data_IF_800355635076
#
_entry.id   IF_800355635076
#
_cell.length_a   1.000
_cell.length_b   1.000
_cell.length_c   1.000
_cell.angle_alpha   90.00
_cell.angle_beta   90.00
_cell.angle_gamma   90.00
#
_symmetry.space_group_name_H-M   'P 1'
#
loop_
_entity.id
_entity.type
_entity.pdbx_description
1 polymer ?
#
# COMPACT_ATOMS: atom_id res chain seq x y z
N UNK A 1 -10.54 31.75 -31.97
CA UNK A 1 -12.05 31.12 -31.56
C UNK A 1 -12.15 30.20 -31.00
N UNK A 2 -12.54 30.02 -29.90
CA UNK A 2 -12.97 30.42 -28.59
C UNK A 2 -12.21 30.14 -27.36
N UNK A 3 -12.12 31.11 -27.02
CA UNK A 3 -12.42 32.40 -25.63
C UNK A 3 -12.13 31.17 -24.40
N UNK A 4 -11.51 31.82 -23.39
CA UNK A 4 -11.23 31.79 -21.77
C UNK A 4 -12.51 31.73 -21.46
N UNK A 5 -12.39 30.55 -19.97
CA UNK A 5 -12.59 31.42 -18.51
C UNK A 5 -12.04 30.89 -17.42
N UNK A 6 -11.38 31.76 -16.72
CA UNK A 6 -10.72 31.64 -15.06
C UNK A 6 -11.49 32.44 -14.52
N UNK A 7 -12.01 31.87 -13.04
CA UNK A 7 -13.06 32.23 -12.27
C UNK A 7 -12.68 31.59 -10.80
N UNK A 8 -11.91 31.78 -9.96
CA UNK A 8 -11.85 32.19 -8.32
C UNK A 8 -13.90 31.94 -8.70
N UNK A 9 -14.28 31.23 -7.59
CA UNK A 9 -14.69 31.73 -6.37
C UNK A 9 -15.36 30.63 -6.09
N UNK A 10 -15.25 30.31 -4.33
CA UNK A 10 -15.86 29.69 -3.37
C UNK A 10 -17.09 29.54 -3.47
N UNK A 11 -17.91 28.21 -3.18
CA UNK A 11 -18.46 28.11 -1.75
C UNK A 11 -19.45 26.91 -2.24
N UNK A 12 -19.15 25.52 -1.26
CA UNK A 12 -20.16 24.72 -0.51
C UNK A 12 -19.25 23.92 -0.03
N UNK A 13 -19.69 23.90 1.58
CA UNK A 13 -19.61 22.94 2.24
C UNK A 13 -20.04 21.59 2.14
N UNK A 14 -19.23 20.11 1.98
CA UNK A 14 -19.88 18.94 2.28
C UNK A 14 -18.40 18.45 2.34
N UNK A 15 -18.05 18.26 3.79
CA UNK A 15 -16.47 17.50 3.75
C UNK A 15 -16.71 15.99 3.44
N UNK A 16 -15.84 15.97 2.04
CA UNK A 16 -15.04 14.85 1.75
C UNK A 16 -13.91 14.17 2.78
N UNK A 17 -14.37 12.96 3.27
CA UNK A 17 -12.97 12.51 3.96
C UNK A 17 -11.65 12.99 3.04
N UNK A 18 -10.68 13.48 2.94
CA UNK A 18 -9.49 12.86 2.42
C UNK A 18 -8.69 12.48 2.92
N UNK A 19 -9.01 11.13 2.86
CA UNK A 19 -8.39 10.04 2.28
C UNK A 19 -7.37 9.72 2.23
N UNK A 20 -6.04 9.81 2.49
CA UNK A 20 -5.13 10.10 1.77
C UNK A 20 -4.62 8.15 1.33
N UNK A 21 -4.77 8.32 0.06
CA UNK A 21 -4.26 7.32 -0.94
C UNK A 21 -5.22 5.91 -1.10
N UNK A 22 -5.51 5.86 -1.53
CA UNK A 22 -6.02 5.00 -2.38
C UNK A 22 -5.22 4.86 -3.92
N UNK A 23 -5.07 4.16 -4.19
CA UNK A 23 -3.99 3.26 -5.13
C UNK A 23 -4.89 3.35 -6.83
N UNK A 24 -4.86 4.86 -6.97
CA UNK A 24 -5.46 5.30 -8.34
C UNK A 24 -4.56 5.64 -9.29
N UNK A 25 -4.35 5.02 -9.75
CA UNK A 25 -3.43 5.03 -11.06
C UNK A 25 -4.68 5.43 -12.73
N UNK A 26 -4.06 6.72 -13.10
CA UNK A 26 -4.79 7.05 -13.89
C UNK A 26 -3.43 6.61 -14.90
N UNK A 27 -4.13 6.94 -16.61
CA UNK A 27 -3.26 6.04 -17.40
C UNK A 27 -2.44 6.94 -18.21
N UNK A 28 -1.97 7.92 -17.94
CA UNK A 28 -1.33 9.38 -18.58
C UNK A 28 0.38 9.79 -17.48
N UNK A 29 0.67 8.98 -17.38
CA UNK A 29 2.15 9.25 -16.28
C UNK A 29 3.61 9.66 -17.12
N UNK A 30 3.21 10.70 -18.20
CA UNK A 30 4.41 11.07 -18.75
C UNK A 30 5.39 12.32 -18.05
N UNK A 31 5.14 12.39 -16.87
CA UNK A 31 5.78 13.81 -16.44
C UNK A 31 5.59 13.81 -14.34
N UNK A 32 5.97 13.63 -13.73
CA UNK A 32 6.04 13.38 -12.41
C UNK A 32 8.15 13.52 -12.45
N UNK A 33 8.70 14.66 -12.90
CA UNK A 33 10.02 15.22 -12.29
C UNK A 33 9.47 16.48 -11.06
N UNK A 34 10.12 16.46 -10.10
CA UNK A 34 9.94 17.31 -8.72
C UNK A 34 9.01 17.22 -7.81
N UNK A 35 9.35 17.14 -6.88
CA UNK A 35 8.47 17.58 -5.92
C UNK A 35 9.02 17.33 -4.13
N UNK A 36 10.72 17.47 -4.34
CA UNK A 36 11.18 18.12 -2.69
C UNK A 36 12.20 18.80 -2.65
N UNK A 37 11.94 20.12 -2.56
CA UNK A 37 12.66 21.38 -2.62
C UNK A 37 11.89 22.49 -1.53
N UNK A 38 12.38 22.24 -0.04
CA UNK A 38 12.34 23.30 0.91
C UNK A 38 11.94 22.89 2.42
N UNK A 39 12.55 23.14 3.28
CA UNK A 39 13.82 23.95 3.71
C UNK A 39 14.34 23.75 5.36
N UNK A 40 15.73 23.52 5.20
CA UNK A 40 16.41 23.95 6.57
C UNK A 40 17.65 22.96 6.91
N UNK A 41 18.31 23.81 6.86
CA UNK A 41 19.71 23.32 7.34
C UNK A 41 19.56 22.74 8.31
N UNK A 42 20.56 21.61 8.92
CA UNK A 42 20.57 20.87 9.95
C UNK A 42 22.37 20.16 9.78
N UNK A 43 23.40 20.32 10.35
CA UNK A 43 24.53 19.33 10.02
C UNK A 43 24.62 18.00 10.83
N UNK A 44 23.72 17.36 9.52
CA UNK A 44 23.87 15.41 9.67
C UNK A 44 24.54 14.86 8.34
N UNK A 45 25.03 15.89 7.94
CA UNK A 45 25.04 15.61 6.34
C UNK A 45 26.08 14.76 5.98
N UNK A 46 26.91 14.50 6.62
CA UNK A 46 28.27 13.97 6.35
C UNK A 46 28.38 12.66 6.53
N UNK A 47 27.48 11.35 7.65
CA UNK A 47 27.53 10.55 7.77
C UNK A 47 26.71 9.76 6.70
N UNK A 48 25.79 10.02 5.93
CA UNK A 48 24.84 9.37 5.30
C UNK A 48 25.44 9.53 3.94
N UNK A 49 26.46 9.86 3.23
CA UNK A 49 26.90 10.20 2.04
C UNK A 49 27.67 8.62 1.46
N UNK A 50 27.43 7.70 1.74
CA UNK A 50 28.73 6.42 2.01
C UNK A 50 27.46 5.44 1.79
N UNK A 51 26.27 5.88 2.30
CA UNK A 51 25.67 4.37 2.67
C UNK A 51 24.33 4.85 1.50
N UNK A 52 24.10 5.99 0.77
CA UNK A 52 23.24 6.04 -0.21
C UNK A 52 23.54 5.73 -1.37
N UNK A 53 24.60 4.70 -1.73
CA UNK A 53 25.07 4.59 -2.96
C UNK A 53 24.82 3.10 -3.49
N UNK A 54 23.62 2.31 -2.84
CA UNK A 54 23.45 0.49 -3.00
C UNK A 54 22.07 0.45 -3.47
N UNK A 55 21.07 1.21 -2.75
CA UNK A 55 19.95 1.32 -3.35
C UNK A 55 19.11 2.36 -3.78
N UNK A 56 17.63 1.96 -4.32
CA UNK A 56 17.32 3.52 -5.01
C UNK A 56 16.17 3.69 -4.05
N UNK A 57 15.26 5.54 -4.03
CA UNK A 57 14.72 5.73 -3.12
C UNK A 57 13.24 5.00 -3.14
N UNK A 58 13.04 4.56 -4.63
CA UNK A 58 11.93 3.70 -4.82
C UNK A 58 11.83 1.82 -3.88
N UNK A 59 13.43 1.54 -4.21
CA UNK A 59 12.96 0.48 -3.34
C UNK A 59 13.06 0.59 -2.09
N UNK A 60 13.82 1.53 -1.34
CA UNK A 60 13.27 1.95 0.07
C UNK A 60 11.91 1.95 0.64
N UNK A 61 10.97 2.76 -0.16
CA UNK A 61 9.82 2.87 -0.17
C UNK A 61 9.34 1.54 -0.30
N UNK A 62 9.56 0.69 -0.95
CA UNK A 62 8.50 -0.33 -1.55
C UNK A 62 8.70 -1.73 -0.34
N UNK A 63 10.07 -1.27 0.11
CA UNK A 63 10.30 -2.84 1.48
C UNK A 63 9.56 -1.88 2.87
N UNK A 64 9.40 -0.61 2.70
CA UNK A 64 8.55 -0.10 3.92
C UNK A 64 7.36 -0.18 4.06
N UNK A 65 6.46 -0.32 2.80
CA UNK A 65 5.46 -1.03 2.33
C UNK A 65 4.79 -2.18 2.97
N UNK A 66 6.20 -3.18 2.01
CA UNK A 66 6.06 -4.84 2.49
C UNK A 66 5.86 -4.74 3.90
N UNK A 67 7.17 -4.10 4.44
CA UNK A 67 7.42 -4.36 5.84
C UNK A 67 6.22 -4.12 7.19
N UNK A 68 5.55 -2.69 6.66
CA UNK A 68 4.38 -2.46 7.36
C UNK A 68 3.06 -3.11 6.93
N UNK A 69 2.75 -3.53 5.60
CA UNK A 69 1.81 -4.89 5.15
C UNK A 69 1.82 -6.12 6.33
N UNK A 70 3.26 -6.78 6.46
CA UNK A 70 3.36 -7.60 7.33
C UNK A 70 2.74 -7.48 8.67
N UNK A 71 3.56 -6.27 8.75
CA UNK A 71 2.98 -6.09 10.53
C UNK A 71 1.81 -5.82 10.77
N UNK A 72 0.91 -5.58 10.02
CA UNK A 72 -0.51 -5.20 10.02
C UNK A 72 -1.13 -6.64 9.92
N UNK A 73 -0.85 -7.45 9.09
CA UNK A 73 -1.34 -8.57 8.60
C UNK A 73 -0.86 -9.84 9.73
N UNK A 74 0.10 -9.60 10.67
CA UNK A 74 0.63 -10.36 11.41
C UNK A 74 -0.22 -10.12 12.96
N UNK A 75 -0.61 -8.37 13.04
CA UNK A 75 -1.63 -8.03 14.09
C UNK A 75 -2.86 -8.55 13.67
N UNK A 76 -3.30 -8.57 12.37
CA UNK A 76 -5.19 -9.47 12.57
C UNK A 76 -4.70 -11.13 12.63
N UNK A 77 -3.52 -11.50 12.30
CA UNK A 77 -3.97 -13.02 12.76
C UNK A 77 -3.77 -13.04 14.49
N UNK A 78 -2.95 -11.89 14.78
CA UNK A 78 -3.42 -12.50 16.47
C UNK A 78 -4.22 -12.00 17.40
N UNK A 79 -5.30 -11.14 16.46
CA UNK A 79 -6.31 -10.72 17.43
C UNK A 79 -7.63 -11.59 16.79
N UNK A 80 -7.24 -12.48 15.30
CA UNK A 80 -8.19 -12.93 15.21
C UNK A 80 -9.40 -12.73 13.99
N UNK A 81 -9.07 -11.36 13.42
CA UNK A 81 -9.36 -10.21 13.07
C UNK A 81 -9.25 -10.93 11.44
N UNK A 82 -10.61 -10.62 10.44
CA UNK A 82 -10.75 -11.22 9.20
C UNK A 82 -11.70 -9.96 8.35
N UNK A 83 -10.47 -9.45 7.26
CA UNK A 83 -10.73 -8.35 6.74
C UNK A 83 -12.27 -8.63 6.03
N UNK A 84 -12.32 -9.82 5.13
CA UNK A 84 -13.71 -9.83 4.32
C UNK A 84 -13.27 -9.71 2.64
N UNK A 85 -12.64 -8.38 2.17
CA UNK A 85 -12.24 -8.27 1.05
C UNK A 85 -11.12 -7.52 0.99
N UNK A 86 -9.90 -8.29 0.50
CA UNK A 86 -8.56 -7.69 0.27
C UNK A 86 -7.97 -7.73 -1.12
N UNK A 87 -8.90 -6.85 -1.75
CA UNK A 87 -8.23 -6.51 -3.19
C UNK A 87 -7.15 -5.77 -2.73
N UNK A 88 -6.89 -5.08 -4.21
CA UNK A 88 -5.43 -4.39 -4.44
C UNK A 88 -5.57 -2.98 -3.77
N UNK A 89 -6.73 -2.69 -3.96
CA UNK A 89 -7.24 -1.44 -3.98
C UNK A 89 -7.87 -1.07 -1.81
N UNK A 90 -7.94 -1.60 -1.67
CA UNK A 90 -8.24 -2.26 -0.16
C UNK A 90 -6.95 -2.26 0.40
N UNK A 91 -6.00 -2.41 -0.28
CA UNK A 91 -4.44 -2.40 0.64
C UNK A 91 -3.59 -0.97 1.00
N UNK A 92 -3.68 -0.98 1.44
CA UNK A 92 -2.95 0.63 2.47
C UNK A 92 -1.22 0.66 2.33
N UNK A 93 -1.13 1.27 1.34
CA UNK A 93 0.34 1.41 1.53
C UNK A 93 1.06 1.96 2.64
N UNK A 94 0.15 2.32 3.17
CA UNK A 94 0.46 3.27 4.71
C UNK A 94 0.24 2.18 5.70
N UNK A 95 0.36 0.81 5.32
CA UNK A 95 -0.18 -0.29 6.30
C UNK A 95 -1.28 0.24 7.68
N UNK A 96 -2.32 0.46 7.11
CA UNK A 96 -3.85 0.95 7.66
C UNK A 96 -4.40 -0.30 7.41
N UNK A 97 -5.99 -0.65 8.58
CA UNK A 97 -6.43 -1.41 7.78
C UNK A 97 -7.22 0.07 7.33
N UNK A 98 -8.26 -0.53 5.79
CA UNK A 98 -9.11 0.61 5.43
C UNK A 98 -10.24 -0.24 4.93
N UNK A 99 -11.26 0.36 4.27
CA UNK A 99 -12.44 0.31 3.93
C UNK A 99 -12.93 -1.28 4.47
N UNK A 100 -13.45 -0.69 5.76
CA UNK A 100 -14.66 -1.75 6.16
C UNK A 100 -15.67 -2.07 6.32
N UNK A 101 -15.94 -3.02 5.31
CA UNK A 101 -16.95 -3.88 5.07
C UNK A 101 -17.50 -5.25 5.37
N UNK A 102 -17.69 -6.45 4.26
CA UNK A 102 -17.52 -7.56 6.11
C UNK A 102 -16.38 -8.54 6.42
N UNK A 103 -16.41 -7.40 6.93
CA UNK A 103 -15.16 -7.89 8.39
C UNK A 103 -15.49 -8.56 9.57
N UNK A 104 -14.78 -9.59 10.39
CA UNK A 104 -15.36 -9.86 11.12
C UNK A 104 -13.84 -10.45 12.06
N UNK A 105 -14.48 -11.40 13.51
CA UNK A 105 -13.35 -11.58 14.44
C UNK A 105 -13.77 -13.02 14.62
N UNK A 106 -12.94 -14.12 14.70
CA UNK A 106 -13.06 -15.50 15.12
C UNK A 106 -13.93 -15.51 16.28
N UNK A 107 -14.53 -16.58 16.76
CA UNK A 107 -15.42 -16.77 18.07
C UNK A 107 -14.59 -17.99 18.53
N UNK A 108 -14.64 -19.18 17.93
CA UNK A 108 -14.56 -19.96 17.55
C UNK A 108 -13.10 -20.27 16.46
N UNK A 109 -11.71 -20.45 16.99
CA UNK A 109 -11.06 -21.10 16.20
C UNK A 109 -11.07 -21.84 14.92
N UNK A 110 -11.22 -21.13 13.58
CA UNK A 110 -11.47 -21.64 12.19
C UNK A 110 -10.68 -21.14 11.43
N UNK A 111 -9.38 -21.28 11.07
CA UNK A 111 -8.38 -21.25 9.92
C UNK A 111 -9.05 -20.56 8.40
N UNK A 112 -10.27 -21.62 8.07
CA UNK A 112 -11.03 -21.36 6.98
C UNK A 112 -12.16 -20.55 7.01
N UNK A 113 -12.63 -20.09 8.26
CA UNK A 113 -13.83 -18.82 8.44
C UNK A 113 -13.58 -17.46 7.43
N UNK A 114 -14.21 -17.14 6.84
CA UNK A 114 -14.77 -16.00 6.40
C UNK A 114 -15.55 -15.59 6.75
N UNK A 115 -16.08 -13.87 6.91
CA UNK A 115 -17.39 -13.09 7.33
C UNK A 115 -18.05 -12.78 5.53
N UNK A 116 -17.25 -12.58 4.89
CA UNK A 116 -17.75 -12.56 3.67
C UNK A 116 -18.44 -13.87 2.97
N UNK A 117 -19.80 -13.45 2.76
CA UNK A 117 -20.90 -14.31 2.03
C UNK A 117 -20.46 -14.21 0.89
N UNK A 118 -20.37 -13.42 -0.08
CA UNK A 118 -20.01 -13.44 -1.26
C UNK A 118 -18.51 -14.26 -1.83
N UNK A 119 -17.81 -14.28 -0.89
CA UNK A 119 -16.82 -14.97 -0.75
C UNK A 119 -16.88 -16.73 -0.46
N UNK A 120 -17.96 -16.84 0.33
CA UNK A 120 -18.06 -18.66 0.66
C UNK A 120 -17.65 -19.75 -0.12
N UNK A 121 -17.74 -19.44 -1.46
CA UNK A 121 -17.57 -20.78 -2.68
C UNK A 121 -16.02 -20.60 -2.97
N UNK A 122 -14.98 -19.45 -2.71
CA UNK A 122 -13.60 -19.74 -2.71
C UNK A 122 -13.20 -19.39 -1.43
N UNK A 123 -13.52 -18.70 -0.41
CA UNK A 123 -13.07 -18.61 0.67
C UNK A 123 -11.65 -17.78 0.63
N UNK A 124 -11.42 -17.25 -0.41
CA UNK A 124 -9.92 -16.63 -1.06
C UNK A 124 -9.64 -15.26 0.09
N UNK A 125 -10.54 -14.86 0.74
CA UNK A 125 -10.29 -14.08 2.13
C UNK A 125 -10.47 -14.49 3.43
N UNK A 126 -10.17 -15.84 3.33
CA UNK A 126 -10.45 -16.62 4.98
C UNK A 126 -9.49 -16.23 5.75
N UNK A 127 -9.78 -16.31 6.79
CA UNK A 127 -8.85 -15.72 8.23
C UNK A 127 -7.58 -16.44 7.90
N UNK A 128 -7.20 -17.70 7.40
CA UNK A 128 -5.92 -18.40 7.13
C UNK A 128 -5.02 -18.57 6.09
N UNK A 129 -5.82 -17.44 5.01
CA UNK A 129 -5.26 -16.83 3.45
C UNK A 129 -4.84 -15.15 3.73
N UNK A 130 -5.16 -14.39 4.55
CA UNK A 130 -4.56 -13.32 4.58
C UNK A 130 -3.16 -12.76 4.11
N UNK A 131 -2.41 -13.73 5.16
CA UNK A 131 -0.77 -13.34 4.89
C UNK A 131 -0.55 -13.62 3.72
N UNK A 132 -1.13 -14.77 2.87
CA UNK A 132 -0.63 -14.84 1.20
C UNK A 132 -1.25 -14.29 0.40
N UNK A 133 -2.65 -13.61 0.71
CA UNK A 133 -3.18 -13.10 -0.04
C UNK A 133 -2.53 -11.12 0.11
N UNK A 134 -2.12 -10.91 1.45
CA UNK A 134 -1.31 -9.30 1.61
C UNK A 134 0.13 -9.63 0.75
N UNK A 135 0.68 -10.90 0.66
CA UNK A 135 1.81 -11.20 -0.74
C UNK A 135 1.77 -11.12 -1.39
N UNK A 136 0.49 -11.53 -2.35
CA UNK A 136 0.09 -10.96 -3.80
C UNK A 136 -0.42 -10.00 -3.81
N UNK A 137 -0.68 -9.41 -3.36
CA UNK A 137 -1.19 -8.05 -3.28
C UNK A 137 0.48 -6.93 -3.40
N UNK A 138 1.16 -7.17 -2.03
CA UNK A 138 2.64 -6.61 -2.41
C UNK A 138 3.51 -7.11 -3.57
N UNK A 139 3.01 -8.27 -4.10
CA UNK A 139 3.54 -8.49 -5.86
C UNK A 139 3.15 -8.38 -6.87
N UNK A 140 1.70 -7.64 -7.05
CA UNK A 140 1.44 -6.49 -7.73
C UNK A 140 1.59 -4.83 -7.81
N UNK A 141 1.88 -5.00 -6.84
CA UNK A 141 1.99 -3.23 -5.78
C UNK A 141 3.71 -3.30 -6.61
N UNK A 142 4.65 -3.89 -6.23
CA UNK A 142 5.81 -4.54 -6.73
C UNK A 142 6.21 -4.42 -8.48
N UNK A 143 4.97 -5.23 -9.13
CA UNK A 143 5.24 -5.53 -10.43
C UNK A 143 5.07 -4.03 -10.75
N UNK A 144 3.72 -3.61 -10.41
CA UNK A 144 3.65 -2.14 -10.96
C UNK A 144 4.62 -1.32 -11.03
N UNK A 145 5.32 -1.16 -10.29
CA UNK A 145 7.21 -0.13 -9.87
C UNK A 145 8.21 -0.77 -11.11
N UNK A 146 7.95 -2.12 -11.05
CA UNK A 146 8.88 -2.86 -12.32
C UNK A 146 8.73 -2.08 -13.45
N UNK A 147 7.23 -2.16 -13.98
CA UNK A 147 6.82 -1.94 -14.83
C UNK A 147 7.04 -0.22 -15.36
N UNK A 148 6.89 0.16 -14.22
CA UNK A 148 7.18 1.65 -14.12
C UNK A 148 8.28 2.04 -14.97
N UNK A 149 9.64 1.04 -14.64
CA UNK A 149 11.10 0.72 -14.60
C UNK A 149 11.79 1.71 -13.47
N UNK A 150 10.85 1.86 -12.36
CA UNK A 150 11.18 2.10 -11.21
C UNK A 150 12.25 1.46 -10.22
N UNK A 151 11.84 0.26 -10.50
CA UNK A 151 13.14 -0.80 -9.66
C UNK A 151 13.10 -1.41 -10.73
N UNK A 152 13.89 -2.49 -10.51
CA UNK A 152 14.31 -3.92 -11.60
C UNK A 152 13.67 -4.87 -10.44
N UNK A 153 14.08 -6.11 -11.44
CA UNK A 153 13.01 -6.95 -10.69
C UNK A 153 14.31 -7.93 -9.42
N UNK A 154 15.44 -7.40 -9.19
CA UNK A 154 16.03 -8.16 -8.17
C UNK A 154 15.25 -6.94 -6.89
N UNK A 155 15.37 -5.67 -7.21
CA UNK A 155 14.97 -4.96 -5.73
C UNK A 155 13.44 -5.57 -6.17
N UNK A 156 12.64 -5.61 -6.68
CA UNK A 156 11.03 -6.50 -6.54
C UNK A 156 10.95 -7.53 -5.60
N UNK A 157 11.89 -8.01 -5.88
CA UNK A 157 12.18 -9.59 -5.05
C UNK A 157 12.58 -9.46 -4.01
N UNK A 158 13.64 -8.22 -3.77
CA UNK A 158 14.38 -7.59 -2.04
C UNK A 158 12.92 -7.47 -1.84
N UNK A 159 12.09 -6.82 -1.93
CA UNK A 159 11.16 -5.91 -1.57
C UNK A 159 9.93 -7.18 -0.92
N UNK A 160 9.76 -8.03 -1.36
CA UNK A 160 9.01 -9.37 -1.54
C UNK A 160 9.27 -10.15 -0.31
N UNK A 161 11.23 -10.73 -0.18
CA UNK A 161 11.62 -11.19 1.05
C UNK A 161 11.27 -10.54 1.69
N UNK A 162 11.72 -9.19 2.49
CA UNK A 162 11.33 -8.25 3.52
C UNK A 162 10.14 -8.54 4.19
N UNK A 163 8.48 -8.80 3.13
CA UNK A 163 7.52 -9.46 3.41
C UNK A 163 7.60 -10.33 4.82
N UNK A 164 8.22 -11.55 3.70
CA UNK A 164 8.06 -13.21 4.42
C UNK A 164 8.95 -12.91 5.50
N UNK A 165 10.11 -12.16 5.67
CA UNK A 165 11.00 -12.06 6.71
C UNK A 165 10.52 -11.60 8.50
N UNK A 166 9.47 -11.54 7.80
CA UNK A 166 8.51 -10.57 9.01
C UNK A 166 7.57 -11.58 9.41
N UNK A 167 7.22 -12.78 9.39
CA UNK A 167 7.00 -13.74 9.29
C UNK A 167 7.10 -14.90 10.23
#
# INVERSE_FOLDING_TARGET
MYVYYCSRLLSSSHSCPFIPTIIHFPPCMHKLHKMYVCSGQCSLLTIFSNLSFMFSIELAWAVEVAERTASLVARWQGVGFIHGVLDTDNTSVLGLTIDYGPYGFLDAFDPSYTPNTTDLPGRRYCFGNQPDICLWNIKQFTATLSAAQMINDKEANYAMERYIWKF
#
